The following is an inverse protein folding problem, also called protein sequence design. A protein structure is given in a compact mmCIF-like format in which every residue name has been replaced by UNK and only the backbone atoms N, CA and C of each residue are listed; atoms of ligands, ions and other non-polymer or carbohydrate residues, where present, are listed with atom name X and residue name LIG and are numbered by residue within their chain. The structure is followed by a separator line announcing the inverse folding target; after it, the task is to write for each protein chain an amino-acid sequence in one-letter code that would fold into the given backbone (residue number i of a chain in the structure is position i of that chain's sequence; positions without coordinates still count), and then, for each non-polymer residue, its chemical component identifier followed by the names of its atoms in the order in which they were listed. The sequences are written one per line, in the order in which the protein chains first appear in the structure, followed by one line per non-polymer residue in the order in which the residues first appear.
data_IF_721111904276
#
_entry.id   IF_721111904276
#
_cell.length_a   1.000
_cell.length_b   1.000
_cell.length_c   1.000
_cell.angle_alpha   90.00
_cell.angle_beta   90.00
_cell.angle_gamma   90.00
#
_symmetry.space_group_name_H-M   'P 1'
#
loop_
_entity.id
_entity.type
_entity.pdbx_description
1 polymer ?
#
# COMPACT_ATOMS: atom_id res chain seq x y z
N UNK A 1 -24.67 22.49 0.02
CA UNK A 1 -26.06 24.00 -0.01
C UNK A 1 -27.29 23.73 -0.75
N UNK A 2 -27.23 22.44 -1.79
CA UNK A 2 -28.70 22.22 -3.00
C UNK A 2 -29.71 21.73 -1.48
N UNK A 3 -29.47 20.61 -0.39
CA UNK A 3 -30.21 20.08 0.07
C UNK A 3 -29.75 20.26 1.72
N UNK A 4 -29.51 21.69 1.87
CA UNK A 4 -29.18 21.60 3.33
C UNK A 4 -28.33 20.81 4.03
N UNK A 5 -27.27 20.28 4.28
CA UNK A 5 -27.36 19.22 4.93
C UNK A 5 -25.77 19.40 5.62
N UNK A 6 -25.56 19.38 6.73
CA UNK A 6 -24.10 19.86 7.19
C UNK A 6 -23.50 18.60 7.14
N UNK A 7 -21.99 18.46 6.57
CA UNK A 7 -20.96 17.28 6.17
C UNK A 7 -20.17 17.02 7.12
N UNK A 8 -19.65 16.32 8.15
CA UNK A 8 -18.42 16.31 8.56
C UNK A 8 -18.05 15.04 8.29
N UNK A 9 -16.70 15.34 8.03
CA UNK A 9 -15.41 14.14 7.37
C UNK A 9 -15.14 13.47 8.22
N UNK A 10 -14.94 11.92 8.45
CA UNK A 10 -14.21 11.69 9.36
C UNK A 10 -13.78 10.55 9.13
N UNK A 11 -11.93 10.18 9.08
CA UNK A 11 -11.13 9.40 8.46
C UNK A 11 -11.60 7.90 9.71
N UNK A 12 -12.59 6.79 9.45
CA UNK A 12 -12.37 5.47 10.17
C UNK A 12 -11.43 5.09 10.04
N UNK A 13 -10.35 4.90 9.00
CA UNK A 13 -9.80 4.10 9.29
C UNK A 13 -7.94 4.87 8.99
N UNK A 14 -7.14 3.95 9.33
CA UNK A 14 -5.76 5.02 9.05
C UNK A 14 -4.74 3.90 8.68
N UNK A 15 -3.65 4.44 7.61
CA UNK A 15 -2.80 3.75 7.18
C UNK A 15 -1.19 3.81 8.53
N UNK A 16 -1.35 2.81 9.28
CA UNK A 16 -0.12 2.71 10.35
C UNK A 16 1.07 1.67 9.82
N UNK A 17 2.62 1.97 9.43
CA UNK A 17 3.32 1.25 9.13
C UNK A 17 4.06 0.74 9.83
N UNK A 18 4.22 -0.88 9.22
CA UNK A 18 5.20 -2.13 10.77
C UNK A 18 6.34 -1.35 10.81
N UNK A 19 6.87 -1.90 11.90
CA UNK A 19 7.79 -1.32 12.59
C UNK A 19 8.79 -2.29 12.15
N UNK A 20 10.27 -1.74 12.25
CA UNK A 20 11.03 -2.54 11.56
C UNK A 20 11.38 -4.21 13.00
N UNK A 21 11.37 -4.42 13.63
CA UNK A 21 11.19 -5.25 15.03
C UNK A 21 10.26 -6.42 14.26
N UNK A 22 8.63 -5.81 14.14
CA UNK A 22 7.93 -6.60 13.02
C UNK A 22 7.90 -7.10 11.91
N UNK A 23 8.91 -6.69 10.88
CA UNK A 23 9.12 -6.21 8.94
C UNK A 23 10.45 -7.76 9.51
N UNK A 24 10.92 -7.61 10.62
CA UNK A 24 12.42 -8.51 10.82
C UNK A 24 11.60 -10.37 11.02
N UNK A 25 10.60 -9.96 11.48
CA UNK A 25 9.69 -11.65 11.82
C UNK A 25 9.85 -11.85 10.70
N UNK A 26 9.20 -11.59 9.26
CA UNK A 26 8.94 -11.79 8.33
C UNK A 26 10.59 -12.30 7.85
N UNK A 27 11.65 -12.50 8.04
CA UNK A 27 12.74 -12.84 7.39
C UNK A 27 12.94 -12.26 6.01
N UNK A 28 12.37 -11.58 5.70
CA UNK A 28 12.80 -11.00 4.46
C UNK A 28 13.89 -10.49 4.27
N UNK A 29 14.87 -10.42 3.90
CA UNK A 29 16.32 -9.78 3.27
C UNK A 29 16.27 -9.00 1.85
N UNK A 30 15.80 -7.60 2.03
CA UNK A 30 15.63 -6.58 1.14
C UNK A 30 16.60 -6.63 0.13
N UNK A 31 18.39 -6.92 1.11
CA UNK A 31 19.44 -7.09 -0.28
C UNK A 31 18.92 -8.25 -1.33
N UNK A 32 18.86 -9.33 -1.42
CA UNK A 32 18.12 -10.18 -1.83
C UNK A 32 16.95 -9.57 -3.42
N UNK A 33 16.45 -8.68 -3.31
CA UNK A 33 15.69 -7.98 -4.52
C UNK A 33 16.82 -6.87 -5.31
N UNK A 34 16.08 -6.86 -6.75
CA UNK A 34 16.59 -6.67 -7.57
C UNK A 34 15.77 -5.43 -8.39
N UNK A 35 13.88 -5.89 -7.59
CA UNK A 35 13.15 -5.15 -8.44
C UNK A 35 12.25 -4.67 -7.39
N UNK A 36 11.64 -3.87 -7.50
CA UNK A 36 10.35 -3.34 -6.65
C UNK A 36 9.27 -3.15 -7.34
N UNK A 37 7.89 -3.55 -7.06
CA UNK A 37 6.80 -3.76 -7.13
C UNK A 37 5.74 -2.51 -6.20
N UNK A 38 5.54 -1.72 -7.09
CA UNK A 38 5.11 -0.63 -6.18
C UNK A 38 3.63 -0.42 -6.83
N UNK A 39 2.51 -0.55 -6.00
CA UNK A 39 1.04 -0.23 -5.92
C UNK A 39 0.28 0.49 -5.59
N UNK A 40 0.93 1.83 -4.74
CA UNK A 40 0.43 3.09 -4.77
C UNK A 40 1.48 3.86 -3.86
N UNK A 41 1.14 5.38 -3.78
CA UNK A 41 1.95 6.13 -3.16
C UNK A 41 2.30 5.86 -1.61
N UNK A 42 1.35 5.00 -0.68
CA UNK A 42 1.56 4.37 0.51
C UNK A 42 2.46 3.46 0.20
N UNK A 43 2.41 2.95 -0.42
CA UNK A 43 3.71 1.62 -0.87
C UNK A 43 4.95 2.25 -1.11
N UNK A 44 5.14 3.43 -1.91
CA UNK A 44 6.15 3.86 -1.84
C UNK A 44 6.56 4.31 -0.12
N UNK A 45 6.15 4.97 -0.02
CA UNK A 45 6.26 6.05 1.22
C UNK A 45 6.98 5.22 2.53
N UNK A 46 5.97 4.18 2.18
CA UNK A 46 6.41 2.79 3.19
C UNK A 46 8.03 1.92 2.65
N UNK A 47 7.74 1.66 1.68
CA UNK A 47 8.93 1.21 1.42
C UNK A 47 10.47 1.56 1.42
N UNK A 48 10.31 2.96 1.24
CA UNK A 48 11.72 4.08 2.06
C UNK A 48 11.85 4.03 3.28
N UNK A 49 10.86 3.89 3.54
CA UNK A 49 10.49 3.95 5.39
C UNK A 49 11.27 2.60 5.97
N UNK A 50 10.52 1.52 5.38
CA UNK A 50 10.85 0.63 6.11
C UNK A 50 12.46 0.34 5.74
N UNK A 51 12.95 0.68 4.30
CA UNK A 51 14.06 0.59 4.01
C UNK A 51 15.40 1.35 4.68
N UNK A 52 15.37 2.41 5.66
CA UNK A 52 15.97 3.25 6.12
C UNK A 52 15.77 2.61 8.10
N UNK A 53 14.69 2.07 8.48
CA UNK A 53 14.43 1.59 9.61
C UNK A 53 15.37 0.59 9.59
N UNK A 54 15.69 -0.24 8.59
CA UNK A 54 15.97 -1.51 8.28
C UNK A 54 17.87 -1.91 8.03
N UNK A 55 18.34 -0.09 7.84
CA UNK A 55 19.40 0.15 7.38
C UNK A 55 19.52 -0.16 5.97
N UNK A 56 18.88 -0.48 5.30
CA UNK A 56 19.31 -0.67 4.08
C UNK A 56 19.17 -0.21 2.94
N UNK A 57 20.62 0.18 2.29
CA UNK A 57 20.38 1.46 1.29
C UNK A 57 20.41 1.08 -0.16
N UNK A 58 19.12 1.68 -0.22
CA UNK A 58 18.55 1.19 -1.78
C UNK A 58 19.69 1.59 -2.79
N UNK A 59 19.95 0.54 -3.41
CA UNK A 59 20.96 0.46 -4.68
C UNK A 59 20.55 1.23 -5.92
N UNK A 60 21.11 1.67 -6.23
CA UNK A 60 21.23 2.75 -7.54
C UNK A 60 20.82 1.58 -8.71
N UNK A 61 21.05 0.42 -8.41
CA UNK A 61 20.80 -0.59 -9.75
C UNK A 61 19.50 -1.10 -9.68
N UNK A 62 18.94 -0.58 -8.53
CA UNK A 62 17.17 -0.73 -8.31
C UNK A 62 16.70 -0.85 -9.43
N UNK A 63 15.38 -1.42 -9.48
CA UNK A 63 14.45 -1.08 -10.79
C UNK A 63 13.18 -0.82 -10.03
N UNK A 64 12.11 -0.36 -10.44
CA UNK A 64 10.96 -0.12 -10.00
C UNK A 64 10.32 0.13 -11.12
N UNK A 65 8.38 -1.06 -10.67
CA UNK A 65 6.92 -1.53 -11.32
C UNK A 65 6.34 -0.70 -10.80
N UNK A 66 5.91 0.34 -11.12
CA UNK A 66 4.87 1.11 -10.60
C UNK A 66 3.44 0.95 -10.97
N UNK A 67 2.52 0.59 -10.74
CA UNK A 67 1.06 0.66 -11.27
C UNK A 67 0.83 1.16 -12.19
N UNK A 68 1.16 2.43 -12.27
CA UNK A 68 0.68 3.40 -12.75
C UNK A 68 1.88 5.04 -12.52
N UNK A 69 1.13 5.46 -13.90
CA UNK A 69 2.20 7.01 -13.94
C UNK A 69 2.41 7.59 -12.87
N UNK A 70 1.32 7.67 -12.06
CA UNK A 70 0.93 8.46 -10.83
C UNK A 70 1.80 8.10 -9.63
N UNK A 71 1.70 7.02 -9.48
CA UNK A 71 2.71 6.63 -8.58
C UNK A 71 4.27 6.34 -9.01
N UNK A 72 4.44 6.27 -10.25
CA UNK A 72 5.92 6.51 -10.74
C UNK A 72 6.38 8.43 -10.69
N UNK A 73 5.53 9.07 -10.96
CA UNK A 73 5.92 10.20 -10.52
C UNK A 73 5.99 10.44 -9.00
N UNK A 74 4.88 9.83 -8.24
CA UNK A 74 5.54 10.73 -6.81
C UNK A 74 7.04 9.66 -6.36
N UNK A 75 7.04 8.46 -6.71
CA UNK A 75 8.51 7.89 -6.35
C UNK A 75 9.44 8.77 -6.85
N UNK A 76 9.22 9.58 -7.21
CA UNK A 76 10.65 10.99 -7.64
C UNK A 76 10.57 11.65 -6.61
N UNK A 77 9.90 11.21 -5.59
CA UNK A 77 10.32 12.06 -3.89
C UNK A 77 11.24 11.23 -3.21
N UNK A 78 11.53 10.35 -4.03
CA UNK A 78 12.91 9.16 -3.11
C UNK A 78 13.95 9.44 -4.17
N UNK A 79 13.85 9.02 -5.11
CA UNK A 79 14.84 8.48 -6.40
C UNK A 79 14.57 9.61 -7.52
N UNK A 80 16.01 9.93 -8.70
CA UNK A 80 15.92 10.53 -9.46
C UNK A 80 15.12 9.66 -10.62
N UNK A 81 14.52 9.97 -11.64
CA UNK A 81 13.84 9.62 -12.70
C UNK A 81 14.65 9.08 -13.90
N UNK A 82 14.11 7.92 -14.17
CA UNK A 82 15.51 7.36 -14.99
C UNK A 82 14.97 6.56 -16.22
N UNK A 83 14.45 6.38 -17.18
CA UNK A 83 13.82 5.92 -17.99
C UNK A 83 14.18 4.02 -17.68
N UNK A 84 15.55 4.00 -17.71
CA UNK A 84 15.81 2.54 -17.66
C UNK A 84 15.40 1.53 -16.24
N UNK A 85 15.20 2.34 -15.15
CA UNK A 85 14.89 1.54 -13.81
C UNK A 85 13.35 2.11 -13.30
N UNK A 86 12.73 3.24 -13.63
CA UNK A 86 11.17 3.24 -13.20
C UNK A 86 10.29 3.02 -14.38
N UNK A 87 9.43 2.02 -14.65
CA UNK A 87 8.53 1.44 -15.30
C UNK A 87 7.33 1.84 -14.72
N UNK A 88 6.19 1.82 -15.61
CA UNK A 88 4.60 1.72 -14.84
C UNK A 88 3.76 1.49 -16.64
N UNK A 89 2.81 0.97 -16.05
CA UNK A 89 1.09 0.41 -16.23
C UNK A 89 0.52 1.64 -16.19
N UNK A 90 -0.91 1.52 -16.74
CA UNK A 90 -1.80 2.07 -16.60
C UNK A 90 -2.68 2.63 -15.71
N UNK A 91 -3.23 1.47 -14.87
CA UNK A 91 -3.50 1.48 -13.73
C UNK A 91 -4.03 0.12 -13.14
N UNK A 92 -3.08 -0.79 -13.68
CA UNK A 92 -3.57 -2.34 -12.82
C UNK A 92 -2.26 -2.99 -13.45
N UNK A 93 -2.02 -4.09 -11.83
CA UNK A 93 -1.09 -5.15 -12.62
C UNK A 93 -0.79 -6.27 -13.76
N UNK A 94 -1.69 -6.16 -14.46
CA UNK A 94 -2.03 -6.75 -16.23
C UNK A 94 -1.30 -5.94 -17.07
N UNK A 95 -1.52 -4.62 -16.69
CA UNK A 95 -0.78 -3.53 -17.57
C UNK A 95 1.03 -3.19 -17.59
N UNK A 96 0.77 -4.04 -16.14
CA UNK A 96 2.60 -4.09 -16.26
C UNK A 96 2.89 -5.70 -16.34
N UNK A 97 2.55 -6.95 -16.83
CA UNK A 97 2.98 -7.75 -17.28
C UNK A 97 3.87 -8.06 -18.47
N UNK A 98 3.48 -7.33 -19.58
CA UNK A 98 4.51 -7.52 -20.51
C UNK A 98 5.78 -6.90 -20.46
N UNK A 99 5.65 -5.66 -19.21
CA UNK A 99 7.14 -5.24 -19.02
C UNK A 99 8.00 -5.79 -17.91
N UNK A 100 7.34 -6.43 -17.10
CA UNK A 100 7.68 -7.14 -16.25
C UNK A 100 8.60 -8.82 -16.84
N UNK A 101 7.54 -9.25 -17.71
CA UNK A 101 8.03 -10.19 -18.93
C UNK A 101 9.73 -10.23 -19.60
N UNK A 102 9.90 -8.89 -19.82
CA UNK A 102 11.26 -8.32 -20.06
C UNK A 102 12.29 -8.40 -19.14
N UNK A 103 11.40 -8.59 -17.46
CA UNK A 103 12.85 -8.48 -16.66
C UNK A 103 12.11 -9.37 -15.94
N UNK A 104 12.14 -10.53 -16.45
CA UNK A 104 11.85 -11.58 -15.60
C UNK A 104 13.12 -12.07 -14.34
N UNK A 105 14.45 -12.08 -14.94
CA UNK A 105 15.24 -12.18 -14.46
C UNK A 105 15.80 -11.27 -12.88
N UNK A 106 14.76 -10.25 -12.81
CA UNK A 106 14.82 -9.52 -11.16
C UNK A 106 14.11 -10.86 -10.54
N UNK A 107 13.84 -10.37 -8.88
CA UNK A 107 14.10 -10.91 -7.73
C UNK A 107 13.22 -9.50 -7.48
N UNK A 108 11.29 -9.94 -7.29
CA UNK A 108 10.75 -9.19 -7.10
C UNK A 108 10.21 -8.52 -5.87
N UNK A 109 10.33 -7.38 -5.18
CA UNK A 109 9.92 -7.67 -3.97
C UNK A 109 8.25 -6.77 -4.13
N UNK A 110 7.27 -7.40 -3.10
CA UNK A 110 6.16 -6.59 -3.17
C UNK A 110 5.80 -5.89 -2.24
N UNK A 111 5.98 -4.44 -2.00
CA UNK A 111 5.44 -3.91 -0.86
C UNK A 111 4.16 -3.65 -0.71
N UNK A 112 3.78 -4.49 0.09
CA UNK A 112 1.85 -4.53 0.49
C UNK A 112 1.68 -4.43 2.07
N UNK A 113 0.00 -4.18 2.29
CA UNK A 113 -0.72 -3.89 3.41
C UNK A 113 -0.78 -5.69 3.82
N UNK A 114 -1.14 -5.64 5.17
CA UNK A 114 -1.61 -7.17 5.73
C UNK A 114 -2.88 -7.44 4.79
N UNK A 115 -4.28 -7.14 4.29
CA UNK A 115 -5.21 -7.23 3.70
C UNK A 115 -4.89 -7.14 2.36
N UNK A 116 -3.77 -7.70 1.23
CA UNK A 116 -3.76 -7.48 0.23
C UNK A 116 -4.35 -8.13 -0.60
N UNK A 117 -5.27 -7.71 -1.44
CA UNK A 117 -6.10 -8.48 -2.34
C UNK A 117 -5.37 -9.13 -3.37
N UNK A 118 -6.49 -10.33 -4.03
CA UNK A 118 -5.50 -11.82 -4.18
C UNK A 118 -5.00 -11.33 -6.07
N UNK A 119 -5.90 -10.14 -6.33
CA UNK A 119 -5.87 -9.97 -7.94
C UNK A 119 -4.13 -9.75 -8.42
N UNK A 120 -3.38 -9.13 -7.54
CA UNK A 120 -1.85 -8.84 -7.62
C UNK A 120 -0.62 -10.06 -7.66
N UNK A 121 -0.90 -11.08 -6.45
CA UNK A 121 -0.03 -12.23 -6.42
C UNK A 121 -0.51 -13.34 -7.45
N UNK A 122 -2.03 -13.32 -7.29
CA UNK A 122 -2.45 -14.10 -8.48
C UNK A 122 -1.90 -13.97 -9.72
N UNK A 123 -2.16 -13.03 -10.21
CA UNK A 123 -1.43 -12.51 -11.57
C UNK A 123 0.05 -12.54 -11.56
N UNK A 124 0.51 -12.25 -10.85
CA UNK A 124 2.44 -12.73 -10.99
C UNK A 124 2.39 -14.02 -10.64
N UNK A 125 1.78 -15.44 -9.72
CA UNK A 125 1.60 -15.99 -10.10
C UNK A 125 1.86 -17.12 -11.33
N UNK A 126 0.07 -16.44 -11.76
CA UNK A 126 -0.08 -16.94 -13.25
C UNK A 126 1.06 -17.06 -14.41
N UNK A 127 1.53 -16.03 -14.11
CA UNK A 127 2.80 -15.80 -15.38
C UNK A 127 4.40 -15.87 -14.73
N UNK A 128 4.33 -17.15 -13.61
CA UNK A 128 5.59 -17.61 -12.70
C UNK A 128 6.43 -16.79 -12.94
N UNK A 129 6.71 -15.23 -11.97
CA UNK A 129 6.92 -14.16 -11.49
C UNK A 129 7.78 -14.81 -10.55
N UNK A 130 9.13 -14.50 -10.27
CA UNK A 130 9.57 -14.68 -8.88
C UNK A 130 9.73 -13.80 -7.76
N UNK A 131 8.44 -13.49 -7.18
CA UNK A 131 8.25 -12.24 -5.91
C UNK A 131 7.92 -12.83 -4.49
N UNK A 132 8.19 -11.69 -3.57
CA UNK A 132 8.72 -11.77 -2.44
C UNK A 132 7.38 -11.03 -1.96
N UNK A 133 6.27 -11.06 -0.94
CA UNK A 133 5.50 -10.47 -0.80
C UNK A 133 6.09 -9.59 0.84
N UNK A 134 6.17 -8.38 0.41
CA UNK A 134 6.70 -8.08 2.59
C UNK A 134 4.97 -6.99 2.71
N UNK A 135 5.08 -7.22 3.71
CA UNK A 135 3.99 -6.51 4.71
C UNK A 135 4.61 -5.11 4.96
N UNK A 136 4.53 -4.17 5.12
CA UNK A 136 5.25 -3.18 5.32
C UNK A 136 4.28 -2.00 5.79
N UNK A 137 2.90 -2.07 5.51
CA UNK A 137 2.00 -0.86 6.43
C UNK A 137 0.79 -2.04 6.63
N UNK A 138 -0.18 -1.23 7.43
CA UNK A 138 -1.42 -1.97 7.27
C UNK A 138 -2.68 -1.04 7.83
N UNK A 139 -3.72 -1.56 7.67
CA UNK A 139 -5.01 -0.40 8.08
C UNK A 139 -5.49 -0.92 9.26
N UNK A 140 -5.78 0.30 9.85
CA UNK A 140 -6.32 0.02 11.87
C UNK A 140 -7.60 0.95 11.80
N UNK A 141 -8.26 0.31 12.25
CA UNK A 141 -9.36 1.15 13.27
C UNK A 141 -8.77 2.61 13.94
N UNK A 142 -9.26 4.23 13.38
CA UNK A 142 -8.84 5.14 13.64
C UNK A 142 -9.49 5.20 14.76
N UNK A 143 -9.17 5.90 15.79
CA UNK A 143 -9.64 6.06 17.74
C UNK A 143 -10.69 7.50 17.43
N UNK A 144 -12.13 7.23 17.30
CA UNK A 144 -13.13 7.52 17.49
C UNK A 144 -13.83 8.10 18.68
N UNK A 145 -13.08 8.05 20.37
CA UNK A 145 -13.54 8.47 21.20
C UNK A 145 -14.03 9.99 21.54
N UNK A 146 -13.94 10.88 20.78
CA UNK A 146 -14.36 12.16 20.10
C UNK A 146 -15.64 12.44 19.69
N UNK A 147 -16.48 10.83 19.13
CA UNK A 147 -17.52 10.99 18.66
C UNK A 147 -18.69 10.05 19.76
N UNK A 148 -18.13 9.40 20.79
CA UNK A 148 -18.76 9.08 21.81
C UNK A 148 -20.25 9.85 21.89
N UNK A 149 -20.22 11.07 22.04
CA UNK A 149 -21.46 11.88 22.36
C UNK A 149 -22.21 12.97 20.91
N UNK A 150 -21.78 12.13 19.92
CA UNK A 150 -21.66 13.02 19.10
C UNK A 150 -23.20 12.04 17.84
N UNK A 151 -24.12 12.76 17.75
CA UNK A 151 -25.14 12.50 17.28
C UNK A 151 -25.34 12.73 15.62
N UNK A 152 -25.37 11.74 14.85
CA UNK A 152 -25.34 12.18 13.07
C UNK A 152 -26.85 11.24 12.74
N UNK A 153 -27.90 12.16 11.85
CA UNK A 153 -28.67 11.77 11.32
C UNK A 153 -28.66 10.15 10.34
N UNK A 154 -27.23 10.29 9.30
CA UNK A 154 -27.03 9.58 8.42
C UNK A 154 -25.39 9.23 8.33
N UNK A 155 -25.16 7.89 8.53
CA UNK A 155 -23.70 7.75 8.48
C UNK A 155 -23.64 6.87 6.96
N UNK A 156 -22.41 7.87 6.56
CA UNK A 156 -21.96 7.01 4.91
C UNK A 156 -20.43 6.35 5.10
N UNK A 157 -20.27 5.11 4.54
CA UNK A 157 -19.36 4.73 4.35
C UNK A 157 -19.17 4.23 3.15
N UNK A 158 -17.95 4.26 2.40
CA UNK A 158 -17.22 4.08 1.05
C UNK A 158 -16.86 2.41 1.34
N UNK A 159 -16.52 1.99 2.46
CA UNK A 159 -15.84 0.49 2.66
C UNK A 159 -16.20 -0.08 4.01
N UNK A 160 -16.58 -1.63 4.14
CA UNK A 160 -16.19 -2.05 4.79
C UNK A 160 -15.99 -1.91 6.14
N UNK A 161 -14.36 -1.82 5.58
CA UNK A 161 -13.96 -1.43 7.08
C UNK A 161 -13.81 -0.44 8.02
N UNK A 162 -14.77 0.44 7.18
CA UNK A 162 -15.45 1.70 8.27
C UNK A 162 -16.34 1.47 9.20
N UNK A 163 -16.72 0.92 8.91
CA UNK A 163 -17.99 0.05 9.32
C UNK A 163 -17.40 -1.45 10.42
N UNK A 164 -16.36 -1.60 10.03
CA UNK A 164 -15.42 -2.82 11.26
C UNK A 164 -15.45 -1.59 12.09
N UNK A 165 -14.29 -0.33 11.94
CA UNK A 165 -14.05 0.62 12.67
C UNK A 165 -14.95 0.86 13.50
N UNK A 166 -16.27 1.84 12.91
CA UNK A 166 -17.20 2.35 13.89
C UNK A 166 -17.93 1.04 14.95
N UNK A 167 -17.43 -0.28 15.06
CA UNK A 167 -18.24 -1.95 15.70
C UNK A 167 -17.05 -1.14 16.54
N UNK A 168 -15.65 -1.55 16.01
CA UNK A 168 -14.50 -1.43 17.49
C UNK A 168 -14.84 -0.51 18.26
N UNK A 169 -14.61 0.97 18.38
CA UNK A 169 -14.65 1.76 18.99
C UNK A 169 -16.15 1.61 19.56
N UNK A 170 -17.04 1.94 18.77
CA UNK A 170 -18.39 1.87 19.61
C UNK A 170 -19.55 0.25 19.31
N UNK A 171 -19.18 -0.77 20.35
CA UNK A 171 -19.74 -2.39 20.15
C UNK A 171 -20.95 -2.31 20.57
N UNK A 172 -21.25 -1.24 21.52
CA UNK A 172 -22.28 -1.54 21.37
C UNK A 172 -23.49 -0.07 20.47
N UNK A 173 -23.16 0.16 19.45
CA UNK A 173 -23.91 0.43 18.34
C UNK A 173 -24.84 -0.08 18.31
N UNK A 174 -26.70 0.38 17.78
CA UNK A 174 -27.42 -0.33 17.57
C UNK A 174 -27.82 0.68 16.56
N UNK A 175 -28.38 -0.58 15.31
CA UNK A 175 -28.48 0.01 14.36
C UNK A 175 -30.49 0.79 14.54
#
# INVERSE_FOLDING_TARGET
KKYNLQIDFRPFIQVEGIKAQEFRKQKIDLKNHTAVILTSKTAVDHYFRISQEMRFEVPDSMKYFCISEAVAYYLQKYVAYRKRKIFFGKQTIVDLVDVLKKHRKNQFLLPCTDILRDTIPLTLEAHEFSFTKAVIYRTVASDLSDLENVYYDMLVFYSPGGIESLLKNFPKFKQ
#
